data_IF_533095201233
#
_entry.id   IF_533095201233
#
_cell.length_a   1.000
_cell.length_b   1.000
_cell.length_c   1.000
_cell.angle_alpha   90.00
_cell.angle_beta   90.00
_cell.angle_gamma   90.00
#
_symmetry.space_group_name_H-M   'P 1'
#
loop_
_entity.id
_entity.type
_entity.pdbx_description
1 polymer ?
#
# COMPACT_ATOMS: atom_id res chain seq x y z
N UNK A 1 11.44 -0.05 -21.52
CA UNK A 1 11.94 -0.83 -20.11
C UNK A 1 10.97 -1.94 -20.03
N UNK A 2 9.59 -2.09 -19.35
CA UNK A 2 9.45 -3.86 -19.00
C UNK A 2 10.07 -4.92 -20.26
N UNK A 3 9.55 -4.54 -21.44
CA UNK A 3 9.29 -5.27 -22.65
C UNK A 3 10.95 -5.83 -22.66
N UNK A 4 11.47 -4.76 -22.96
CA UNK A 4 13.12 -5.00 -22.71
C UNK A 4 13.54 -5.99 -22.32
N UNK A 5 13.43 -5.96 -20.64
CA UNK A 5 13.50 -6.98 -19.63
C UNK A 5 13.14 -8.13 -19.89
N UNK A 6 12.28 -8.47 -20.34
CA UNK A 6 10.90 -10.09 -20.04
C UNK A 6 12.27 -10.34 -21.30
N UNK A 7 12.43 -9.62 -23.12
CA UNK A 7 13.31 -10.36 -23.79
C UNK A 7 14.76 -10.41 -23.52
N UNK A 8 15.28 -9.58 -22.20
CA UNK A 8 16.75 -10.18 -21.90
C UNK A 8 16.60 -11.41 -20.68
N UNK A 9 15.30 -11.48 -19.94
CA UNK A 9 14.98 -12.69 -19.27
C UNK A 9 14.81 -14.11 -20.48
N UNK A 10 14.58 -13.90 -21.27
CA UNK A 10 14.35 -14.86 -22.54
C UNK A 10 15.56 -15.38 -22.73
N UNK A 11 16.35 -14.51 -23.32
CA UNK A 11 17.82 -14.42 -23.80
C UNK A 11 19.29 -15.13 -22.55
N UNK A 12 18.00 -15.73 -21.63
CA UNK A 12 18.98 -15.97 -20.33
C UNK A 12 19.98 -15.01 -19.90
N UNK A 13 19.35 -13.69 -19.84
CA UNK A 13 20.62 -13.03 -19.63
C UNK A 13 20.74 -12.60 -18.14
N UNK A 14 19.70 -13.01 -17.46
CA UNK A 14 19.58 -13.11 -16.19
C UNK A 14 19.66 -14.64 -15.14
N UNK A 15 20.82 -14.76 -14.23
CA UNK A 15 20.73 -15.80 -13.22
C UNK A 15 19.65 -16.13 -11.95
N UNK A 16 19.31 -14.71 -11.49
CA UNK A 16 18.64 -14.15 -10.68
C UNK A 16 17.71 -12.44 -11.06
N UNK A 17 16.20 -13.83 -10.74
CA UNK A 17 14.92 -12.32 -10.85
C UNK A 17 14.17 -11.89 -9.86
N UNK A 18 14.16 -10.94 -9.16
CA UNK A 18 13.23 -10.25 -7.95
C UNK A 18 11.84 -10.10 -8.91
N UNK A 19 10.93 -10.37 -8.12
CA UNK A 19 9.52 -10.14 -8.82
C UNK A 19 8.74 -10.06 -7.59
N UNK A 20 7.99 -8.65 -7.20
CA UNK A 20 6.70 -9.01 -6.67
C UNK A 20 5.55 -9.46 -7.16
N UNK A 21 4.77 -10.14 -6.08
CA UNK A 21 4.06 -11.39 -6.37
C UNK A 21 2.71 -10.53 -7.36
N UNK A 22 2.36 -9.14 -7.44
CA UNK A 22 1.39 -8.68 -8.52
C UNK A 22 1.95 -9.42 -9.78
N UNK A 23 3.05 -8.92 -9.81
CA UNK A 23 3.22 -9.24 -11.50
C UNK A 23 3.02 -10.91 -11.82
N UNK A 24 2.54 -11.86 -11.28
CA UNK A 24 2.29 -13.02 -11.78
C UNK A 24 0.86 -13.08 -12.39
N UNK A 25 0.38 -11.86 -11.85
CA UNK A 25 -1.20 -11.78 -12.60
C UNK A 25 -0.78 -11.56 -13.68
N UNK A 26 0.24 -11.33 -14.23
CA UNK A 26 0.16 -11.23 -15.91
C UNK A 26 0.68 -12.58 -16.60
N UNK A 27 -0.11 -13.29 -17.09
CA UNK A 27 0.31 -14.78 -18.10
C UNK A 27 1.35 -14.63 -18.81
N UNK A 28 1.16 -13.28 -19.82
CA UNK A 28 3.06 -13.29 -20.52
C UNK A 28 3.84 -13.58 -19.59
N UNK A 29 3.84 -12.77 -18.64
CA UNK A 29 5.37 -12.55 -17.88
C UNK A 29 5.87 -14.29 -17.18
N UNK A 30 4.67 -14.75 -17.02
CA UNK A 30 4.62 -16.28 -16.14
C UNK A 30 5.19 -17.30 -17.41
N UNK A 31 4.72 -16.71 -18.58
CA UNK A 31 5.27 -17.59 -20.01
C UNK A 31 6.44 -17.82 -20.18
N UNK A 32 6.83 -16.20 -19.97
CA UNK A 32 8.51 -16.09 -20.43
C UNK A 32 8.78 -16.86 -19.02
N UNK A 33 8.91 -16.49 -17.93
CA UNK A 33 9.57 -17.83 -17.33
C UNK A 33 9.26 -19.19 -17.26
N UNK A 34 8.57 -19.39 -17.53
CA UNK A 34 8.25 -20.90 -18.34
C UNK A 34 9.49 -21.23 -19.08
N UNK A 35 9.58 -20.68 -20.30
CA UNK A 35 10.45 -20.62 -21.40
C UNK A 35 12.20 -20.63 -20.78
N UNK A 36 12.06 -19.30 -20.07
CA UNK A 36 13.39 -19.68 -19.72
C UNK A 36 14.14 -21.01 -18.64
N UNK A 37 12.82 -21.84 -17.65
CA UNK A 37 13.34 -22.52 -17.37
C UNK A 37 13.63 -21.88 -15.30
N UNK A 38 13.08 -22.47 -14.28
CA UNK A 38 12.99 -21.70 -12.95
C UNK A 38 14.12 -22.82 -12.38
N UNK A 39 15.25 -23.24 -11.83
CA UNK A 39 15.51 -23.94 -11.56
C UNK A 39 15.27 -24.19 -9.86
N UNK A 40 14.73 -22.55 -9.37
CA UNK A 40 14.41 -22.50 -7.96
C UNK A 40 13.87 -21.51 -7.66
N UNK A 41 12.61 -21.85 -6.82
CA UNK A 41 11.93 -20.53 -6.60
C UNK A 41 11.50 -20.43 -4.59
N UNK A 42 12.00 -19.23 -4.77
CA UNK A 42 12.31 -19.16 -3.44
C UNK A 42 10.91 -18.03 -2.95
N UNK A 43 10.09 -17.49 -2.22
CA UNK A 43 9.11 -16.91 -1.28
C UNK A 43 9.88 -16.42 -0.30
N UNK A 44 10.07 -15.57 -0.30
CA UNK A 44 10.22 -14.33 0.84
C UNK A 44 8.70 -13.98 1.46
N UNK A 45 9.48 -13.65 2.80
CA UNK A 45 7.84 -13.38 3.61
C UNK A 45 6.71 -14.14 3.67
N UNK A 46 7.10 -15.64 3.48
CA UNK A 46 5.76 -16.30 3.29
C UNK A 46 4.74 -16.45 3.95
N UNK A 47 4.73 -15.64 5.00
CA UNK A 47 3.92 -15.73 6.02
C UNK A 47 2.09 -15.22 5.42
N UNK A 48 3.13 -13.99 4.43
CA UNK A 48 1.51 -13.22 3.65
C UNK A 48 0.76 -14.23 2.75
N UNK A 49 0.96 -15.20 2.33
CA UNK A 49 0.49 -16.05 1.76
C UNK A 49 -0.60 -16.85 2.62
N UNK A 50 -0.66 -16.94 4.07
CA UNK A 50 -1.59 -17.19 4.98
C UNK A 50 -2.74 -16.36 5.27
N UNK A 51 -3.93 -16.57 5.12
CA UNK A 51 -5.08 -15.87 5.44
C UNK A 51 -5.40 -15.89 7.19
N UNK A 52 -4.22 -16.33 7.66
CA UNK A 52 -4.16 -16.75 9.71
C UNK A 52 -2.99 -15.67 9.46
N UNK A 53 -1.93 -15.53 9.06
CA UNK A 53 -0.67 -14.55 9.52
C UNK A 53 -1.28 -13.24 9.08
N UNK A 54 -0.46 -12.73 10.20
CA UNK A 54 -0.51 -11.31 10.56
C UNK A 54 -0.70 -10.13 9.30
N UNK A 55 -0.03 -10.11 8.50
CA UNK A 55 0.00 -9.94 6.76
C UNK A 55 -0.49 -10.49 5.89
N UNK A 56 -1.29 -11.07 5.65
CA UNK A 56 -2.10 -11.94 4.46
C UNK A 56 -1.97 -10.73 3.18
N UNK A 57 -1.54 -10.99 1.94
CA UNK A 57 -1.54 -10.38 0.85
C UNK A 57 -2.30 -11.11 -0.10
N UNK A 58 -3.42 -11.15 -0.84
CA UNK A 58 -4.17 -11.40 -1.80
C UNK A 58 -3.15 -12.26 -3.24
N UNK A 59 -1.68 -11.34 -3.16
CA UNK A 59 -1.27 -11.74 -4.41
C UNK A 59 -0.33 -12.57 -4.13
N UNK A 60 0.17 -13.23 -2.89
CA UNK A 60 1.17 -14.34 -2.86
C UNK A 60 -0.09 -15.43 -2.47
N UNK A 61 -1.25 -15.40 -2.51
CA UNK A 61 -2.21 -16.47 -3.16
C UNK A 61 -1.70 -17.24 -4.22
N UNK A 62 -1.52 -16.65 -4.90
CA UNK A 62 -1.68 -16.86 -6.96
C UNK A 62 -0.19 -17.79 -7.09
N UNK A 63 0.85 -17.49 -5.88
CA UNK A 63 2.61 -18.42 -5.78
C UNK A 63 1.82 -19.74 -6.09
N UNK A 64 0.88 -20.17 -4.92
CA UNK A 64 0.84 -22.30 -5.84
C UNK A 64 0.47 -22.18 -6.92
N UNK A 65 -0.32 -21.54 -7.70
CA UNK A 65 -0.40 -21.81 -9.25
C UNK A 65 0.31 -21.57 -10.08
N UNK A 66 1.23 -20.55 -9.51
CA UNK A 66 2.38 -19.79 -10.29
C UNK A 66 3.49 -21.22 -10.33
N UNK A 67 4.03 -21.65 -9.03
CA UNK A 67 4.89 -23.23 -8.86
C UNK A 67 4.33 -24.62 -9.66
N UNK A 68 2.93 -24.14 -9.47
CA UNK A 68 2.37 -25.40 -10.36
C UNK A 68 2.62 -25.59 -12.28
N UNK A 69 2.67 -24.13 -12.17
CA UNK A 69 2.92 -23.97 -13.65
C UNK A 69 4.50 -23.86 -14.22
N UNK A 70 5.31 -23.37 -13.57
CA UNK A 70 6.59 -23.07 -13.76
C UNK A 70 7.23 -24.59 -13.32
N UNK A 71 6.89 -24.99 -12.13
CA UNK A 71 7.33 -26.60 -12.05
C UNK A 71 8.90 -26.47 -11.68
N UNK A 72 8.99 -25.54 -10.92
CA UNK A 72 10.81 -25.72 -10.44
C UNK A 72 11.13 -26.73 -9.21
N UNK A 73 12.51 -27.42 -10.09
CA UNK A 73 12.93 -28.19 -9.19
C UNK A 73 12.83 -28.66 -7.48
N UNK A 74 13.20 -27.06 -7.34
CA UNK A 74 13.53 -26.50 -5.63
C UNK A 74 12.53 -25.28 -5.34
N UNK A 75 12.03 -25.80 -4.20
CA UNK A 75 11.08 -24.22 -3.45
C UNK A 75 11.57 -24.20 -2.10
N UNK A 76 11.97 -23.27 -1.63
CA UNK A 76 12.26 -22.41 -0.54
C UNK A 76 10.94 -21.24 -0.28
N UNK A 77 10.20 -21.75 1.39
CA UNK A 77 9.51 -20.30 1.88
C UNK A 77 10.03 -20.21 2.95
N UNK A 78 10.13 -19.02 3.33
CA UNK A 78 11.07 -18.64 4.09
C UNK A 78 10.42 -17.00 4.69
N UNK A 79 10.18 -17.02 6.31
CA UNK A 79 9.63 -15.91 6.94
C UNK A 79 10.06 -15.82 8.35
N UNK A 80 10.10 -14.73 9.01
CA UNK A 80 10.63 -14.52 10.18
C UNK A 80 9.51 -14.85 11.17
N UNK A 81 8.11 -15.15 11.00
CA UNK A 81 7.27 -15.20 11.61
C UNK A 81 6.16 -15.70 11.19
N UNK A 82 6.24 -17.45 11.81
CA UNK A 82 4.96 -18.12 11.51
C UNK A 82 4.46 -19.25 12.83
N UNK A 83 3.08 -19.04 13.04
CA UNK A 83 2.80 -20.06 13.86
C UNK A 83 2.68 -21.49 13.44
N UNK A 84 2.94 -22.50 13.81
CA UNK A 84 2.51 -23.72 12.90
C UNK A 84 1.30 -24.07 12.45
N UNK A 85 0.01 -23.08 12.67
CA UNK A 85 -0.96 -22.85 11.93
C UNK A 85 -0.84 -22.68 10.45
N UNK A 86 0.54 -21.35 10.70
CA UNK A 86 0.79 -20.79 9.39
C UNK A 86 1.86 -21.19 8.61
N UNK A 87 2.56 -22.52 9.22
CA UNK A 87 3.59 -23.18 8.33
C UNK A 87 2.86 -23.95 7.82
N UNK A 88 1.36 -24.65 8.05
CA UNK A 88 0.94 -25.52 7.59
C UNK A 88 -0.01 -25.21 6.65
N UNK A 89 -0.30 -24.03 6.58
CA UNK A 89 -1.30 -23.38 5.28
C UNK A 89 -0.20 -22.73 4.63
N UNK A 90 1.31 -22.15 4.55
CA UNK A 90 2.19 -22.03 3.56
C UNK A 90 2.78 -23.31 2.77
N UNK A 91 3.31 -24.57 3.74
CA UNK A 91 2.98 -25.71 2.18
C UNK A 91 1.65 -25.88 2.07
N UNK A 92 0.48 -25.98 2.43
CA UNK A 92 -0.50 -26.33 1.31
C UNK A 92 -0.87 -25.11 0.58
N UNK A 93 -0.84 -23.69 0.60
CA UNK A 93 -1.10 -22.88 -0.66
C UNK A 93 0.08 -22.91 -1.13
N UNK A 94 1.04 -23.28 -1.18
CA UNK A 94 2.46 -22.88 -2.38
C UNK A 94 2.23 -24.76 -2.86
N UNK A 95 1.69 -25.60 -2.54
CA UNK A 95 1.12 -27.12 -3.07
C UNK A 95 2.53 -27.60 -2.87
N UNK A 96 3.42 -27.44 -1.55
CA UNK A 96 4.33 -28.24 -1.12
C UNK A 96 4.12 -29.89 -1.10
N UNK A 97 5.18 -30.67 -1.24
CA UNK A 97 4.71 -32.44 -1.21
C UNK A 97 5.78 -32.41 -0.36
N UNK A 98 6.07 -32.81 1.18
CA UNK A 98 6.55 -33.41 1.86
C UNK A 98 7.67 -32.04 2.33
N UNK A 99 8.09 -30.73 2.79
CA UNK A 99 8.77 -30.03 2.81
C UNK A 99 9.94 -30.85 3.90
N UNK A 100 11.07 -30.29 3.96
CA UNK A 100 11.69 -30.36 5.20
C UNK A 100 11.24 -28.72 5.87
N UNK A 101 11.35 -29.09 7.22
CA UNK A 101 11.25 -27.72 8.13
C UNK A 101 11.86 -27.48 8.85
N UNK A 102 12.49 -26.30 8.42
CA UNK A 102 13.28 -25.43 9.71
C UNK A 102 13.12 -24.75 10.56
N UNK A 103 12.51 -24.44 12.26
CA UNK A 103 12.47 -23.62 12.63
C UNK A 103 13.83 -23.36 13.80
N UNK A 104 14.31 -21.99 13.22
CA UNK A 104 15.44 -21.02 14.46
C UNK A 104 14.65 -21.04 15.94
N UNK A 105 15.18 -20.75 16.71
CA UNK A 105 15.24 -20.25 17.76
C UNK A 105 14.47 -18.49 17.50
N UNK A 106 13.48 -18.47 18.79
CA UNK A 106 13.30 -16.88 18.32
C UNK A 106 14.39 -15.75 20.09
N UNK A 107 14.78 -16.62 20.18
CA UNK A 107 15.81 -16.20 21.21
C UNK A 107 16.53 -15.11 20.84
N UNK A 108 16.88 -13.86 21.05
CA UNK A 108 17.79 -12.29 21.15
C UNK A 108 18.47 -12.10 21.78
N UNK A 109 19.10 -12.60 22.90
CA UNK A 109 20.02 -12.55 23.85
C UNK A 109 20.35 -11.04 23.94
N UNK A 110 20.54 -10.53 22.84
CA UNK A 110 21.51 -8.83 22.59
C UNK A 110 20.15 -8.13 22.74
N UNK A 111 18.65 -8.21 22.86
CA UNK A 111 17.92 -7.50 22.62
C UNK A 111 17.58 -7.47 24.29
N UNK A 112 16.95 -6.66 24.66
CA UNK A 112 16.54 -5.98 26.17
C UNK A 112 14.85 -5.52 25.68
N UNK A 113 13.65 -6.38 25.95
CA UNK A 113 12.51 -6.14 26.08
C UNK A 113 11.70 -5.61 27.02
N UNK A 114 11.46 -4.43 27.20
CA UNK A 114 10.55 -3.27 28.04
C UNK A 114 9.01 -2.90 27.95
N UNK A 115 8.08 -3.49 28.72
CA UNK A 115 6.84 -2.77 28.50
C UNK A 115 6.97 -1.32 29.54
N UNK A 116 6.32 -0.75 29.08
CA UNK A 116 6.34 0.80 30.22
C UNK A 116 4.82 1.15 30.23
N UNK A 117 4.61 1.08 30.93
CA UNK A 117 2.87 1.68 31.49
C UNK A 117 3.14 3.34 30.85
N UNK A 118 2.35 3.98 30.12
CA UNK A 118 1.98 5.45 30.11
C UNK A 118 0.50 6.19 30.20
N UNK A 119 0.14 6.76 30.84
CA UNK A 119 -1.05 7.71 30.71
C UNK A 119 -1.52 8.81 30.25
N UNK A 120 -0.60 9.14 29.53
CA UNK A 120 -0.88 9.56 27.93
C UNK A 120 0.13 10.29 26.91
N UNK A 121 -0.17 11.11 26.40
CA UNK A 121 0.72 11.59 25.51
C UNK A 121 2.36 12.19 25.71
N UNK A 122 2.49 13.09 26.81
CA UNK A 122 2.95 13.56 27.70
C UNK A 122 4.00 13.03 28.06
N UNK A 123 3.90 11.78 28.48
CA UNK A 123 4.82 10.67 29.59
C UNK A 123 5.26 9.48 27.91
N UNK A 124 4.11 9.33 27.37
CA UNK A 124 4.48 8.80 26.32
C UNK A 124 5.87 9.94 25.49
N UNK A 125 6.45 11.03 25.43
CA UNK A 125 6.96 11.75 24.15
C UNK A 125 8.19 11.58 25.53
N UNK A 126 7.95 12.06 26.70
CA UNK A 126 9.24 12.21 27.50
C UNK A 126 9.96 10.80 27.78
N UNK A 127 9.30 9.38 27.51
CA UNK A 127 9.82 8.19 27.26
C UNK A 127 11.02 7.78 26.42
N UNK A 128 9.90 7.96 24.83
CA UNK A 128 10.72 8.02 23.63
C UNK A 128 12.17 8.96 24.18
N UNK A 129 11.83 10.74 24.25
CA UNK A 129 12.97 11.30 24.34
C UNK A 129 14.11 10.86 25.14
N UNK A 130 13.86 10.10 25.95
CA UNK A 130 14.69 9.39 27.11
C UNK A 130 15.48 8.21 26.18
N UNK A 131 14.96 7.40 25.70
CA UNK A 131 15.31 6.57 24.91
C UNK A 131 16.49 6.97 23.52
N UNK A 132 15.80 7.91 23.14
CA UNK A 132 16.62 8.89 21.69
C UNK A 132 18.54 9.58 22.69
N UNK A 133 17.73 9.79 23.99
CA UNK A 133 19.12 10.19 24.83
C UNK A 133 20.14 9.97 24.82
N UNK A 134 19.86 8.66 24.66
CA UNK A 134 20.88 7.58 25.50
C UNK A 134 21.80 7.15 24.24
N UNK A 135 21.53 7.67 22.74
CA UNK A 135 22.01 7.52 21.70
C UNK A 135 21.94 6.57 20.66
N UNK A 136 22.40 6.17 19.42
CA UNK A 136 22.44 5.20 18.99
C UNK A 136 21.60 5.76 17.77
N UNK A 137 21.43 4.98 16.52
CA UNK A 137 20.43 4.92 15.65
C UNK A 137 18.73 4.00 16.43
N UNK A 138 17.39 4.84 16.00
CA UNK A 138 16.65 3.75 16.35
C UNK A 138 15.68 4.12 15.61
N UNK A 139 14.23 3.75 15.51
CA UNK A 139 12.66 3.69 14.93
C UNK A 139 11.80 3.66 15.95
N UNK A 140 11.09 4.79 15.89
CA UNK A 140 9.72 5.03 17.06
C UNK A 140 8.44 4.82 16.09
N UNK A 141 8.06 3.52 16.13
CA UNK A 141 6.78 3.54 15.73
C UNK A 141 5.37 3.79 16.20
N UNK A 142 4.58 4.58 15.30
CA UNK A 142 3.41 4.87 15.67
C UNK A 142 2.34 4.44 14.93
N UNK A 143 1.05 4.24 15.64
CA UNK A 143 -0.06 3.65 14.80
C UNK A 143 -0.56 4.67 13.64
N UNK A 144 -0.30 5.61 13.77
CA UNK A 144 -1.23 6.54 12.78
C UNK A 144 -0.30 7.38 12.03
N UNK A 145 -0.01 8.05 10.77
CA UNK A 145 0.28 8.97 10.33
C UNK A 145 0.67 10.13 11.48
N UNK A 146 -1.06 10.81 11.66
CA UNK A 146 -0.88 11.82 12.34
C UNK A 146 -0.26 11.82 13.93
N UNK A 147 -0.12 10.68 14.84
CA UNK A 147 0.50 10.35 15.71
C UNK A 147 2.29 10.59 15.29
N UNK A 148 2.72 9.80 14.11
CA UNK A 148 4.23 9.94 13.56
C UNK A 148 4.12 11.59 12.83
N UNK A 149 3.82 12.16 12.76
CA UNK A 149 3.86 13.88 12.79
C UNK A 149 4.00 14.24 14.21
N UNK A 150 2.85 14.02 14.81
CA UNK A 150 3.04 14.53 15.94
C UNK A 150 3.76 14.29 17.14
N UNK A 151 4.67 13.23 17.31
CA UNK A 151 5.41 12.80 17.74
C UNK A 151 7.10 13.04 16.89
N UNK A 152 7.15 13.36 15.85
CA UNK A 152 7.98 14.02 15.79
C UNK A 152 8.53 15.58 16.00
N UNK A 153 7.38 16.07 15.71
CA UNK A 153 7.40 17.83 16.28
C UNK A 153 7.46 18.01 17.61
N UNK A 154 6.93 16.95 18.47
CA UNK A 154 7.28 16.69 20.14
C UNK A 154 8.52 16.58 20.46
N UNK A 155 9.33 15.71 19.81
CA UNK A 155 10.57 15.09 19.66
C UNK A 155 11.69 16.57 19.08
N UNK A 156 11.28 17.11 18.35
CA UNK A 156 12.07 18.40 17.72
C UNK A 156 12.06 19.65 18.57
N UNK A 157 10.96 19.67 19.26
CA UNK A 157 10.74 21.00 20.56
C UNK A 157 11.51 20.76 21.64
N UNK A 158 12.31 18.97 22.02
CA UNK A 158 13.48 18.53 22.88
C UNK A 158 14.18 18.31 22.57
N UNK A 159 14.96 19.21 21.14
CA UNK A 159 16.23 19.07 20.74
C UNK A 159 16.64 17.82 20.11
N UNK A 160 15.69 17.33 19.51
CA UNK A 160 16.38 15.27 18.71
C UNK A 160 15.68 16.18 17.52
N UNK A 161 16.17 15.43 16.27
CA UNK A 161 16.35 15.60 14.74
C UNK A 161 15.66 14.74 14.40
N UNK A 162 14.80 13.78 14.41
CA UNK A 162 14.40 12.76 13.89
C UNK A 162 13.63 12.80 12.29
N UNK A 163 13.77 11.83 11.30
CA UNK A 163 13.10 11.83 10.60
C UNK A 163 11.79 11.39 10.57
N UNK A 164 10.45 11.62 9.93
CA UNK A 164 9.43 11.23 9.55
C UNK A 164 9.35 9.87 8.44
N UNK A 165 8.68 8.86 8.60
CA UNK A 165 8.69 7.93 7.29
C UNK A 165 6.71 7.82 7.82
N UNK A 166 6.23 7.92 6.69
CA UNK A 166 4.55 6.97 6.38
C UNK A 166 4.53 7.20 4.94
N UNK A 167 2.99 6.56 4.82
CA UNK A 167 2.73 6.14 3.51
C UNK A 167 1.67 7.44 2.63
N UNK A 168 1.79 8.54 3.57
CA UNK A 168 1.16 9.91 2.88
C UNK A 168 1.85 10.78 2.48
N UNK A 169 3.44 10.67 2.38
CA UNK A 169 4.76 11.43 2.06
C UNK A 169 4.65 10.86 0.74
N UNK A 170 5.19 11.69 0.02
CA UNK A 170 6.15 11.63 -1.72
C UNK A 170 7.14 10.55 -1.64
N UNK A 171 7.04 10.16 -3.03
CA UNK A 171 8.17 9.30 -2.84
C UNK A 171 9.55 10.05 -2.66
N UNK A 172 10.19 11.41 -2.87
CA UNK A 172 11.15 11.91 -2.95
C UNK A 172 11.61 12.19 -1.20
N UNK A 173 10.57 12.32 -0.56
CA UNK A 173 10.48 12.53 0.61
C UNK A 173 10.58 11.52 1.16
N UNK A 174 10.32 9.84 0.79
CA UNK A 174 10.16 8.89 1.60
C UNK A 174 11.75 7.96 1.14
N UNK A 175 12.33 8.86 0.29
CA UNK A 175 13.28 7.85 -0.34
C UNK A 175 14.67 8.98 0.72
N UNK A 176 14.48 10.33 0.72
CA UNK A 176 15.54 11.25 1.26
C UNK A 176 15.54 10.52 3.34
N UNK A 177 14.41 10.24 3.34
CA UNK A 177 14.08 10.17 5.06
C UNK A 177 14.92 8.95 5.15
N UNK A 178 14.74 7.77 4.04
CA UNK A 178 15.75 6.29 4.27
C UNK A 178 16.71 6.71 4.10
N UNK A 179 17.50 6.92 2.98
CA UNK A 179 18.58 7.47 3.01
C UNK A 179 19.49 8.07 4.25
N UNK A 180 18.93 9.00 4.95
CA UNK A 180 19.27 9.57 5.62
C UNK A 180 19.37 8.48 7.18
N UNK A 181 18.54 8.06 6.73
CA UNK A 181 18.69 6.55 8.64
C UNK A 181 19.84 5.65 7.98
N UNK A 182 19.50 4.83 6.98
CA UNK A 182 20.49 4.45 6.39
C UNK A 182 22.03 4.59 6.22
N UNK A 183 22.24 6.03 6.30
CA UNK A 183 23.84 6.49 6.22
C UNK A 183 24.29 7.08 7.81
N UNK A 184 23.74 7.58 8.43
CA UNK A 184 24.30 8.40 9.67
C UNK A 184 23.44 7.06 11.06
N UNK A 185 24.75 6.87 11.42
CA UNK A 185 24.50 5.83 12.49
C UNK A 185 23.97 6.39 13.94
N UNK A 186 23.70 7.92 13.82
CA UNK A 186 22.72 8.06 15.13
C UNK A 186 21.35 8.58 14.45
N UNK A 187 20.81 8.61 13.43
CA UNK A 187 19.83 8.75 12.82
C UNK A 187 18.39 8.32 13.66
N UNK A 188 17.38 8.51 13.91
CA UNK A 188 15.99 8.20 14.43
C UNK A 188 15.09 8.53 13.54
N UNK A 189 14.39 7.67 13.21
CA UNK A 189 12.86 7.54 12.57
C UNK A 189 11.55 7.24 13.11
N UNK A 190 10.93 8.36 12.90
CA UNK A 190 9.31 8.25 13.22
C UNK A 190 8.39 7.69 12.78
N UNK A 191 7.89 6.54 12.57
CA UNK A 191 7.40 6.12 11.22
C UNK A 191 6.33 5.10 11.58
N UNK A 192 5.49 5.15 10.91
CA UNK A 192 4.46 4.04 11.01
C UNK A 192 4.97 2.66 10.79
N UNK A 193 3.82 1.36 10.56
CA UNK A 193 4.72 0.22 9.85
C UNK A 193 4.67 0.21 8.41
N UNK A 194 4.60 1.31 7.81
CA UNK A 194 5.41 1.54 6.25
C UNK A 194 6.76 1.43 6.05
N UNK A 195 7.21 1.78 7.51
CA UNK A 195 8.72 1.79 7.35
C UNK A 195 9.35 0.32 7.78
N UNK A 196 9.46 -0.40 7.70
CA UNK A 196 9.86 -1.25 8.10
C UNK A 196 10.28 -2.73 6.47
N UNK A 197 9.64 -3.26 5.55
CA UNK A 197 10.27 -3.96 4.94
C UNK A 197 11.67 -3.46 4.24
N UNK A 198 12.56 -4.24 3.54
CA UNK A 198 13.45 -3.69 3.27
C UNK A 198 14.56 -3.21 3.98
N UNK A 199 14.47 -2.62 5.12
CA UNK A 199 15.19 -2.02 5.76
C UNK A 199 16.40 -2.89 6.32
N UNK A 200 17.72 -2.65 6.66
CA UNK A 200 18.46 -3.93 6.76
C UNK A 200 19.84 -3.33 7.41
N UNK A 201 18.84 -1.92 8.28
CA UNK A 201 20.40 -1.62 8.73
C UNK A 201 20.78 -2.46 10.49
N UNK A 202 22.27 -2.43 10.47
CA UNK A 202 22.82 -3.64 11.87
C UNK A 202 22.83 -3.13 12.56
N UNK A 203 23.16 -1.61 13.10
CA UNK A 203 23.52 -0.54 14.06
C UNK A 203 22.21 -0.29 14.62
N UNK A 204 20.90 -0.91 14.69
CA UNK A 204 20.04 -0.12 15.10
C UNK A 204 20.07 -0.27 16.87
N UNK A 205 19.83 0.26 17.73
CA UNK A 205 20.49 0.54 18.98
C UNK A 205 18.89 0.71 19.76
N UNK A 206 17.62 0.80 19.01
CA UNK A 206 16.72 1.03 19.95
C UNK A 206 15.24 0.89 18.96
N UNK A 207 14.65 0.37 19.56
CA UNK A 207 12.98 0.25 18.64
C UNK A 207 12.31 0.84 19.87
N UNK A 208 11.22 1.70 19.72
CA UNK A 208 10.39 1.82 20.37
C UNK A 208 8.99 2.23 19.64
N UNK A 209 7.98 1.51 20.43
CA UNK A 209 6.54 1.41 19.85
C UNK A 209 5.72 2.64 20.82
N UNK A 210 5.73 3.49 20.09
CA UNK A 210 5.05 4.50 21.13
C UNK A 210 3.46 4.33 20.97
N UNK A 211 2.92 3.65 20.23
CA UNK A 211 1.34 3.04 20.10
C UNK A 211 1.79 1.21 19.71
N UNK A 212 0.65 0.77 20.73
CA UNK A 212 0.74 -0.83 21.31
C UNK A 212 0.77 -1.34 19.75
N UNK A 213 1.39 -2.54 18.57
CA UNK A 213 1.21 -2.93 17.74
C UNK A 213 -0.22 -4.06 17.43
N UNK A 214 -0.85 -4.08 16.23
CA UNK A 214 -1.82 -5.00 15.78
C UNK A 214 -1.55 -6.46 16.47
N UNK A 215 -0.85 -6.79 16.45
CA UNK A 215 -0.02 -8.08 17.03
C UNK A 215 1.33 -8.75 17.36
N UNK A 216 1.65 -9.82 17.95
CA UNK A 216 2.83 -9.88 18.29
C UNK A 216 3.87 -10.24 17.52
N UNK A 217 3.25 -10.62 16.50
CA UNK A 217 4.10 -11.20 15.38
C UNK A 217 5.09 -9.85 14.82
N UNK A 218 4.08 -9.33 14.66
CA UNK A 218 4.52 -7.78 14.36
C UNK A 218 4.93 -7.05 14.93
N UNK A 219 5.27 -6.97 16.20
CA UNK A 219 5.58 -6.64 17.19
C UNK A 219 7.32 -7.03 17.26
N UNK A 220 7.36 -8.59 16.87
CA UNK A 220 8.64 -9.36 17.18
C UNK A 220 9.64 -8.94 15.95
N UNK A 221 8.66 -8.87 15.00
CA UNK A 221 9.44 -8.42 13.38
C UNK A 221 9.95 -7.05 13.60
N UNK A 222 9.23 -5.98 13.97
CA UNK A 222 9.73 -4.61 14.44
C UNK A 222 10.99 -4.92 15.18
N UNK A 223 10.54 -4.88 16.35
CA UNK A 223 11.86 -4.82 17.47
C UNK A 223 12.88 -6.11 16.94
N UNK A 224 12.93 -6.64 15.79
CA UNK A 224 13.85 -7.65 15.65
C UNK A 224 14.73 -6.90 14.25
N UNK A 225 14.32 -5.84 14.16
CA UNK A 225 15.29 -4.95 13.17
C UNK A 225 16.91 -4.10 14.03
N UNK A 226 16.33 -3.79 15.20
CA UNK A 226 17.44 -3.71 16.34
C UNK A 226 18.67 -4.84 16.93
N UNK A 227 19.98 -4.26 17.19
CA UNK A 227 20.95 -5.51 17.53
C UNK A 227 21.13 -6.53 16.46
N UNK A 228 21.05 -6.18 15.40
CA UNK A 228 21.49 -7.03 14.09
C UNK A 228 23.08 -7.60 13.62
N UNK A 229 23.60 -6.86 14.68
CA UNK A 229 25.16 -6.46 14.38
C UNK A 229 25.74 -7.13 16.00
N UNK A 230 24.83 -8.37 16.60
CA UNK A 230 24.96 -8.70 17.64
C UNK A 230 25.16 -7.65 19.40
N UNK A 231 25.09 -6.34 18.70
CA UNK A 231 25.27 -5.65 20.43
C UNK A 231 24.13 -5.73 20.88
N UNK A 232 23.92 -5.00 21.98
CA UNK A 232 22.94 -4.45 22.99
C UNK A 232 21.77 -3.85 21.89
N UNK A 233 20.75 -4.23 22.17
CA UNK A 233 20.08 -2.92 21.60
C UNK A 233 18.48 -2.95 22.60
N UNK A 234 17.67 -1.67 22.98
CA UNK A 234 16.72 -1.51 23.55
C UNK A 234 15.16 -1.83 22.77
N UNK A 235 14.16 -2.76 23.56
CA UNK A 235 12.98 -2.59 22.78
C UNK A 235 11.68 -2.06 23.68
N UNK A 236 11.73 -1.02 23.54
CA UNK A 236 10.85 -0.18 24.36
C UNK A 236 9.21 -0.46 23.75
N UNK A 237 8.52 -1.13 24.55
CA UNK A 237 6.88 -0.82 24.44
C UNK A 237 5.92 0.16 24.97
N UNK A 238 5.46 1.52 24.84
CA UNK A 238 5.12 2.19 25.51
C UNK A 238 3.04 1.74 25.67
N UNK A 239 2.89 0.82 26.55
CA UNK A 239 1.74 0.85 26.69
C UNK A 239 0.62 2.12 27.44
N UNK A 240 -0.50 1.86 26.38
CA UNK A 240 -1.81 2.60 26.84
C UNK A 240 -2.92 2.03 26.14
N UNK A 241 -3.74 1.73 27.62
CA UNK A 241 -5.31 1.00 26.75
C UNK A 241 -5.96 1.62 25.88
N UNK A 242 -6.03 3.01 26.07
CA UNK A 242 -6.34 3.53 25.01
C UNK A 242 -5.92 3.53 23.60
N UNK A 243 -4.76 2.96 23.60
CA UNK A 243 -4.27 2.29 21.93
C UNK A 243 -4.96 1.43 21.77
N UNK A 244 -5.40 0.33 22.25
CA UNK A 244 -6.25 -0.70 22.13
C UNK A 244 -7.56 -0.62 21.18
N UNK A 245 -8.21 0.53 21.61
CA UNK A 245 -9.50 1.07 21.03
C UNK A 245 -8.80 1.98 19.07
N UNK A 246 -7.44 2.49 19.33
CA UNK A 246 -7.45 2.81 18.10
C UNK A 246 -7.06 1.70 17.33
N UNK A 247 -6.26 0.73 17.63
CA UNK A 247 -6.42 -0.26 16.64
C UNK A 247 -7.60 -1.14 16.21
N UNK A 248 -8.30 -1.39 16.76
CA UNK A 248 -9.72 -1.79 16.83
C UNK A 248 -10.36 -1.25 15.60
N UNK A 249 -10.24 0.14 15.92
CA UNK A 249 -10.99 1.03 15.08
C UNK A 249 -10.37 1.02 13.61
N UNK A 250 -9.08 0.86 13.51
CA UNK A 250 -8.17 0.73 12.74
C UNK A 250 -8.51 -0.92 11.67
N UNK A 251 -8.40 -2.10 12.87
CA UNK A 251 -9.33 -3.48 12.36
C UNK A 251 -10.65 -3.29 11.61
N UNK A 252 -11.26 -2.49 12.72
CA UNK A 252 -12.82 -2.44 11.65
C UNK A 252 -12.92 -1.71 10.46
N UNK A 253 -12.44 -0.77 10.28
CA UNK A 253 -12.12 0.09 9.42
C UNK A 253 -11.55 -0.67 7.77
N UNK A 254 -10.97 -1.85 7.85
CA UNK A 254 -10.58 -2.22 7.04
C UNK A 254 -11.08 -3.77 6.88
N UNK A 255 -11.92 -3.70 7.72
CA UNK A 255 -13.10 -4.92 6.79
C UNK A 255 -14.37 -4.71 7.30
N UNK A 256 -14.99 -3.46 6.51
CA UNK A 256 -16.10 -2.86 6.85
C UNK A 256 -17.18 -3.70 6.23
N UNK A 257 -18.86 -3.58 7.31
CA UNK A 257 -19.88 -3.38 7.13
C UNK A 257 -20.57 -4.33 5.79
N UNK A 258 -21.37 -5.04 6.02
CA UNK A 258 -22.13 -5.60 4.83
C UNK A 258 -22.74 -4.52 4.10
N UNK A 259 -23.12 -3.47 4.88
CA UNK A 259 -23.96 -2.84 4.19
C UNK A 259 -23.13 -1.55 3.77
N UNK A 260 -22.37 -1.43 3.86
CA UNK A 260 -20.66 -0.19 3.51
C UNK A 260 -20.44 -0.64 1.87
N UNK A 261 -20.19 -2.43 2.17
CA UNK A 261 -19.86 -2.96 0.65
C UNK A 261 -21.15 -2.84 0.28
N UNK A 262 -22.22 -3.27 0.03
CA UNK A 262 -23.43 -3.06 -1.07
C UNK A 262 -23.78 -1.39 -1.31
N UNK A 263 -23.36 -0.48 0.19
CA UNK A 263 -24.06 0.78 -0.62
C UNK A 263 -22.73 1.24 -1.95
N UNK A 264 -21.23 1.17 -1.57
CA UNK A 264 -20.46 0.97 -2.60
C UNK A 264 -20.52 0.29 -4.20
N UNK A 265 -20.84 -0.87 -3.92
CA UNK A 265 -21.60 -1.40 -4.92
C UNK A 265 -22.81 -0.99 -5.44
N UNK A 266 -23.82 -0.52 -5.09
CA UNK A 266 -25.30 0.50 -6.00
C UNK A 266 -24.68 1.14 -6.41
N UNK A 267 -23.51 1.94 -5.45
CA UNK A 267 -23.14 3.26 -6.25
C UNK A 267 -22.45 3.01 -7.49
N UNK A 268 -21.60 2.16 -7.64
CA UNK A 268 -20.83 1.69 -8.84
C UNK A 268 -21.22 0.65 -9.63
N UNK A 269 -22.33 0.45 -9.53
CA UNK A 269 -23.78 0.23 -10.64
C UNK A 269 -24.33 1.47 -11.69
N UNK A 270 -24.23 2.71 -11.20
CA UNK A 270 -24.67 3.88 -11.52
C UNK A 270 -24.39 4.20 -12.90
N UNK A 271 -23.40 3.84 -13.19
CA UNK A 271 -22.03 4.05 -13.94
C UNK A 271 -21.64 3.05 -14.81
N UNK A 272 -20.74 3.07 -16.43
CA UNK A 272 -20.12 2.57 -16.94
C UNK A 272 -18.85 1.76 -16.30
N UNK A 273 -17.83 3.47 -15.57
CA UNK A 273 -16.91 3.43 -15.14
C UNK A 273 -17.55 4.57 -14.38
N UNK A 274 -16.69 4.11 -12.61
CA UNK A 274 -16.65 5.20 -11.82
C UNK A 274 -15.56 6.10 -11.87
N UNK A 275 -15.12 7.67 -12.14
CA UNK A 275 -14.21 8.09 -12.51
C UNK A 275 -13.91 9.17 -11.51
N UNK A 276 -14.77 9.58 -10.17
CA UNK A 276 -14.90 10.62 -9.74
C UNK A 276 -13.79 10.10 -8.26
N UNK A 277 -13.12 9.41 -7.72
CA UNK A 277 -12.41 8.92 -6.83
C UNK A 277 -13.09 8.56 -5.35
N UNK A 278 -12.40 7.66 -4.73
CA UNK A 278 -12.93 7.54 -3.97
C UNK A 278 -13.32 8.11 -2.70
N UNK A 279 -12.61 9.55 -2.12
CA UNK A 279 -13.28 10.44 -1.47
C UNK A 279 -14.63 11.09 -1.84
N UNK A 280 -15.24 10.67 -2.91
CA UNK A 280 -16.32 11.04 -3.56
C UNK A 280 -17.45 9.94 -3.50
N UNK A 281 -16.78 8.52 -3.43
CA UNK A 281 -17.40 7.94 -3.12
C UNK A 281 -17.74 7.25 -1.89
N UNK A 282 -16.95 7.92 -1.02
CA UNK A 282 -17.05 7.62 0.23
C UNK A 282 -18.06 8.78 0.80
N UNK A 283 -18.22 9.62 0.44
CA UNK A 283 -18.85 10.59 0.65
C UNK A 283 -20.73 10.53 -0.14
N UNK A 284 -20.60 9.89 -0.90
CA UNK A 284 -22.04 9.18 -1.48
C UNK A 284 -22.57 8.27 -0.63
N UNK A 285 -21.55 7.32 -0.30
CA UNK A 285 -21.95 5.92 0.86
C UNK A 285 -21.96 6.32 2.05
N UNK A 286 -21.60 7.67 2.71
CA UNK A 286 -21.66 7.78 4.07
C UNK A 286 -20.88 7.09 4.95
N UNK A 287 -19.66 6.98 4.52
CA UNK A 287 -18.83 5.95 4.95
C UNK A 287 -17.51 6.61 4.98
N UNK A 288 -16.17 6.14 5.66
CA UNK A 288 -15.07 6.78 5.04
C UNK A 288 -13.98 5.86 4.07
N UNK A 289 -13.39 6.92 3.59
CA UNK A 289 -11.93 6.57 2.56
C UNK A 289 -11.83 4.98 2.85
N UNK A 290 -11.32 4.97 4.27
CA UNK A 290 -10.85 3.95 4.89
C UNK A 290 -11.25 2.65 4.52
N UNK A 291 -13.30 2.49 5.19
CA UNK A 291 -13.56 1.42 4.91
C UNK A 291 -14.29 1.41 3.23
N UNK A 292 -14.12 2.57 2.36
CA UNK A 292 -14.30 1.69 1.23
C UNK A 292 -13.31 1.80 -0.13
N UNK A 293 -12.20 2.13 0.52
CA UNK A 293 -11.25 1.44 0.08
C UNK A 293 -11.46 0.00 0.45
N UNK A 294 -11.49 -0.15 1.60
CA UNK A 294 -11.57 -2.09 2.00
C UNK A 294 -12.91 -2.75 1.64
N UNK A 295 -13.98 -1.97 1.11
CA UNK A 295 -15.30 -2.40 0.43
C UNK A 295 -14.38 -2.41 -0.71
N UNK A 296 -13.55 -1.61 -1.99
CA UNK A 296 -13.39 -1.96 -2.84
C UNK A 296 -11.67 -3.13 -3.16
N UNK A 297 -11.49 -3.21 -2.42
CA UNK A 297 -10.24 -4.39 -1.96
C UNK A 297 -10.80 -5.68 -1.84
N UNK A 298 -11.96 -5.80 -1.15
CA UNK A 298 -13.16 -7.09 -1.45
C UNK A 298 -13.44 -7.64 -2.64
N UNK A 299 -14.77 -6.21 -3.20
CA UNK A 299 -15.19 -6.26 -4.62
C UNK A 299 -13.97 -6.67 -5.90
N UNK A 300 -13.10 -5.73 -5.79
CA UNK A 300 -11.81 -6.60 -6.89
C UNK A 300 -11.15 -8.35 -6.33
N UNK A 301 -11.15 -8.46 -5.14
CA UNK A 301 -10.89 -9.61 -5.29
C UNK A 301 -11.39 -10.70 -5.71
N UNK A 302 -12.65 -10.55 -5.14
CA UNK A 302 -13.89 -11.31 -5.44
C UNK A 302 -14.21 -11.48 -7.25
N UNK A 303 -13.51 -10.05 -7.69
CA UNK A 303 -13.66 -10.14 -8.87
C UNK A 303 -15.02 -9.35 -9.74
N UNK A 304 -15.43 -8.95 -8.86
CA UNK A 304 -16.60 -7.83 -9.33
C UNK A 304 -16.83 -6.62 -10.05
N UNK A 305 -15.35 -6.39 -9.61
CA UNK A 305 -14.96 -4.81 -10.14
C UNK A 305 -13.64 -5.22 -10.76
N UNK A 306 -13.10 -3.84 -11.49
CA UNK A 306 -11.64 -4.18 -12.14
C UNK A 306 -11.56 -2.46 -12.15
N UNK A 307 -10.23 -2.22 -11.40
CA UNK A 307 -9.89 -0.86 -11.51
C UNK A 307 -8.89 -0.28 -12.30
N UNK A 308 -9.14 0.68 -13.06
CA UNK A 308 -8.16 1.16 -14.23
C UNK A 308 -6.83 1.67 -14.00
N UNK A 309 -5.75 1.41 -14.90
CA UNK A 309 -4.94 2.01 -13.90
C UNK A 309 -5.05 3.42 -14.16
N UNK A 310 -4.08 4.08 -13.27
CA UNK A 310 -4.20 6.03 -13.37
C UNK A 310 -3.49 6.26 -14.68
N UNK A 311 -3.90 7.27 -15.09
CA UNK A 311 -3.87 8.09 -16.37
C UNK A 311 -4.72 7.66 -17.52
N UNK A 312 -5.37 7.13 -17.61
CA UNK A 312 -6.39 5.98 -18.87
C UNK A 312 -7.80 6.87 -18.91
N UNK A 313 -7.97 7.68 -17.78
CA UNK A 313 -9.06 8.74 -17.82
C UNK A 313 -9.67 9.99 -18.71
N UNK A 314 -10.52 10.07 -19.48
CA UNK A 314 -10.57 10.75 -20.39
C UNK A 314 -11.14 12.30 -19.38
N UNK A 315 -9.88 13.14 -20.68
CA UNK A 315 -10.67 15.16 -20.19
C UNK A 315 -12.14 14.97 -20.87
N UNK A 316 -13.39 15.40 -19.72
CA UNK A 316 -14.15 15.92 -20.27
C UNK A 316 -13.95 17.60 -20.85
N UNK A 317 -14.06 18.14 -21.79
CA UNK A 317 -14.20 19.78 -22.24
C UNK A 317 -15.28 19.56 -22.95
N UNK A 318 -16.15 20.71 -22.59
CA UNK A 318 -17.24 21.33 -22.63
C UNK A 318 -16.40 22.62 -23.38
N UNK A 319 -16.84 23.07 -24.88
CA UNK A 319 -16.70 24.59 -25.69
C UNK A 319 -17.85 25.28 -25.59
N UNK A 320 -17.45 26.42 -24.67
CA UNK A 320 -18.44 27.30 -24.55
C UNK A 320 -18.55 28.23 -26.00
N UNK A 321 -19.91 29.08 -25.90
CA UNK A 321 -20.02 29.92 -27.15
C UNK A 321 -19.69 30.94 -27.15
N UNK A 322 -18.33 31.06 -26.67
CA UNK A 322 -17.86 32.64 -26.28
C UNK A 322 -16.47 32.94 -26.92
N UNK A 323 -16.68 34.49 -27.22
CA UNK A 323 -15.63 35.01 -28.27
C UNK A 323 -14.68 35.49 -27.36
N UNK A 324 -13.16 35.34 -27.30
CA UNK A 324 -11.97 35.84 -26.40
C UNK A 324 -11.10 35.67 -27.02
N UNK A 325 -10.34 37.07 -27.03
CA UNK A 325 -9.03 37.31 -27.88
C UNK A 325 -8.17 36.37 -26.94
N UNK A 326 -7.50 35.21 -27.82
CA UNK A 326 -6.43 34.58 -27.66
C UNK A 326 -4.56 34.78 -28.55
N UNK A 327 -4.30 34.68 -27.11
CA UNK A 327 -3.06 35.37 -27.58
C UNK A 327 -1.27 34.15 -27.87
N UNK A 328 -2.10 32.83 -26.73
CA UNK A 328 -1.00 32.13 -27.55
C UNK A 328 -1.65 30.97 -28.48
N UNK A 329 -1.00 30.65 -28.99
CA UNK A 329 -0.99 30.25 -30.87
C UNK A 329 -1.12 28.46 -30.52
N UNK A 330 -0.95 28.13 -29.45
CA UNK A 330 -1.08 26.10 -28.72
C UNK A 330 -2.55 26.52 -28.76
N UNK A 331 -2.85 27.60 -28.21
CA UNK A 331 -4.62 27.37 -27.36
C UNK A 331 -5.26 27.86 -28.76
N UNK A 332 -4.82 28.77 -29.69
CA UNK A 332 -5.75 28.61 -30.96
C UNK A 332 -5.84 27.91 -31.56
N UNK A 333 -4.56 26.95 -32.05
CA UNK A 333 -5.03 25.71 -32.65
C UNK A 333 -5.46 24.73 -31.94
N UNK A 334 -5.56 24.45 -30.81
CA UNK A 334 -6.07 23.73 -29.71
C UNK A 334 -7.75 23.85 -29.71
N UNK A 335 -7.94 24.99 -29.60
CA UNK A 335 -9.62 25.58 -30.07
C UNK A 335 -9.97 25.23 -31.19
N UNK A 336 -9.68 25.10 -32.20
CA UNK A 336 -9.71 25.03 -33.54
C UNK A 336 -10.40 23.50 -33.40
N UNK A 337 -8.94 22.32 -33.32
CA UNK A 337 -9.30 21.03 -33.10
C UNK A 337 -10.70 20.54 -32.31
N UNK A 338 -10.71 21.75 -30.80
CA UNK A 338 -11.83 20.84 -30.46
C UNK A 338 -13.39 21.57 -30.82
N UNK A 339 -13.47 22.74 -31.62
CA UNK A 339 -14.27 23.01 -32.19
C UNK A 339 -14.96 22.07 -33.52
N UNK A 340 -13.85 21.49 -34.02
CA UNK A 340 -13.84 20.86 -34.89
C UNK A 340 -14.38 19.75 -34.94
N UNK A 341 -14.09 19.28 -33.45
CA UNK A 341 -14.67 17.57 -32.98
C UNK A 341 -15.73 17.55 -32.43
N UNK A 342 -16.35 18.65 -31.20
CA UNK A 342 -17.31 18.98 -30.86
C UNK A 342 -18.34 20.28 -31.04
N UNK A 343 -18.34 20.57 -31.76
CA UNK A 343 -18.96 21.92 -32.39
C UNK A 343 -19.03 22.99 -31.63
N UNK A 344 -19.55 24.20 -31.87
CA UNK A 344 -19.78 25.43 -30.73
C UNK A 344 -20.92 24.79 -29.69
N UNK A 345 -21.05 24.69 -28.20
CA UNK A 345 -21.80 24.37 -27.38
C UNK A 345 -21.81 22.88 -26.67
N UNK A 346 -20.62 22.19 -27.96
CA UNK A 346 -20.55 20.74 -27.52
C UNK A 346 -19.34 20.32 -26.23
N UNK A 347 -19.59 18.92 -26.18
CA UNK A 347 -18.68 18.51 -25.27
C UNK A 347 -17.95 17.11 -25.71
N UNK A 348 -16.92 16.40 -25.64
CA UNK A 348 -15.76 15.64 -26.11
C UNK A 348 -15.38 15.82 -24.60
N UNK A 349 -15.59 14.00 -24.50
CA UNK A 349 -14.30 12.93 -23.63
C UNK A 349 -13.76 12.14 -23.94
N UNK A 350 -11.99 12.64 -23.89
CA UNK A 350 -10.92 12.04 -24.59
C UNK A 350 -10.08 12.15 -23.39
N UNK A 351 -9.44 10.97 -23.67
CA UNK A 351 -7.60 10.62 -23.08
C UNK A 351 -6.73 12.23 -23.77
N UNK A 352 -5.78 12.18 -22.92
CA UNK A 352 -4.59 13.84 -23.33
C UNK A 352 -4.05 13.23 -24.86
N UNK A 353 -3.49 12.05 -24.45
CA UNK A 353 -2.24 11.49 -25.48
C UNK A 353 -3.29 11.28 -26.79
N UNK A 354 -4.45 11.12 -26.97
CA UNK A 354 -5.50 11.13 -28.04
C UNK A 354 -5.50 12.68 -28.76
N UNK A 355 -5.92 13.75 -27.58
CA UNK A 355 -6.40 15.34 -28.24
C UNK A 355 -4.77 15.16 -28.07
N UNK A 356 -4.05 15.40 -27.76
CA UNK A 356 -2.00 15.61 -28.21
C UNK A 356 -1.49 15.11 -29.28
N UNK A 357 -2.19 13.80 -29.98
CA UNK A 357 -1.56 13.72 -30.94
C UNK A 357 -2.83 14.51 -32.46
N UNK A 358 -3.47 14.67 -32.13
CA UNK A 358 -4.50 15.35 -32.78
C UNK A 358 -4.62 16.94 -33.01
N UNK A 359 -4.14 17.42 -31.89
CA UNK A 359 -3.94 18.92 -31.97
C UNK A 359 -2.48 19.33 -31.93
N UNK A 360 -1.57 18.00 -32.37
CA UNK A 360 -0.10 18.24 -32.79
C UNK A 360 0.49 19.13 -31.90
N UNK A 361 0.29 18.64 -30.44
CA UNK A 361 0.94 19.51 -29.29
C UNK A 361 1.21 18.63 -28.30
N UNK A 362 2.98 18.88 -27.92
CA UNK A 362 3.42 18.00 -26.40
C UNK A 362 1.83 17.97 -25.40
N UNK A 363 2.25 17.15 -24.64
CA UNK A 363 1.22 17.26 -23.45
C UNK A 363 1.11 18.04 -22.55
N UNK A 364 2.52 18.72 -22.53
CA UNK A 364 2.87 19.95 -21.19
C UNK A 364 2.38 21.24 -22.24
N UNK A 365 2.46 21.38 -23.82
CA UNK A 365 1.65 22.11 -24.20
C UNK A 365 0.51 22.33 -24.79
N UNK A 366 -0.42 20.68 -24.40
CA UNK A 366 -1.50 20.69 -24.61
C UNK A 366 -2.17 21.24 -23.12
N UNK A 367 -1.45 20.63 -21.99
CA UNK A 367 -1.84 20.93 -20.56
C UNK A 367 -1.96 22.64 -20.38
N UNK A 368 -0.74 23.51 -20.92
CA UNK A 368 -0.95 24.64 -21.04
C UNK A 368 -1.99 25.41 -21.93
N UNK A 369 -2.19 24.90 -22.94
CA UNK A 369 -2.83 25.41 -23.67
C UNK A 369 -4.47 25.10 -23.06
N UNK A 370 -5.01 24.29 -22.59
CA UNK A 370 -6.27 23.64 -21.89
C UNK A 370 -6.30 24.90 -20.98
N UNK A 371 -5.18 24.84 -19.83
CA UNK A 371 -5.37 26.42 -18.99
C UNK A 371 -5.63 27.73 -18.83
N UNK A 372 -5.25 28.07 -20.33
CA UNK A 372 -5.54 29.32 -21.33
C UNK A 372 -6.82 29.56 -21.37
N UNK A 373 -7.62 28.35 -22.32
CA UNK A 373 -8.72 28.34 -23.00
C UNK A 373 -9.73 28.39 -21.49
N UNK A 374 -9.60 27.86 -20.47
CA UNK A 374 -10.13 27.85 -19.15
C UNK A 374 -10.37 28.98 -18.24
N UNK A 375 -9.29 29.51 -18.54
CA UNK A 375 -9.01 30.94 -17.79
C UNK A 375 -9.90 31.72 -18.46
N UNK A 376 -9.49 31.81 -20.28
CA UNK A 376 -10.43 32.77 -21.24
C UNK A 376 -11.81 32.51 -21.55
N UNK A 377 -12.39 31.38 -20.18
CA UNK A 377 -13.92 30.64 -20.53
C UNK A 377 -14.41 30.56 -21.63
N UNK A 378 -13.33 30.28 -22.36
CA UNK A 378 -13.86 29.25 -23.75
C UNK A 378 -13.92 27.88 -23.77
N UNK A 379 -13.75 27.28 -22.93
CA UNK A 379 -13.86 25.51 -22.66
C UNK A 379 -14.11 25.80 -21.06
N UNK A 380 -14.79 24.67 -20.50
CA UNK A 380 -15.14 24.27 -19.36
C UNK A 380 -14.23 23.01 -19.03
N UNK A 381 -13.49 23.02 -18.50
CA UNK A 381 -12.33 21.65 -18.34
C UNK A 381 -12.71 20.52 -17.43
N UNK A 382 -12.76 19.37 -17.39
CA UNK A 382 -12.94 18.29 -16.26
C UNK A 382 -11.92 17.33 -16.52
N UNK A 383 -10.89 17.67 -15.67
CA UNK A 383 -9.86 16.93 -15.52
C UNK A 383 -10.49 15.68 -15.40
N UNK A 384 -10.00 14.60 -15.74
CA UNK A 384 -9.82 13.11 -15.10
C UNK A 384 -9.67 12.67 -13.92
N UNK A 385 -10.11 11.74 -13.19
CA UNK A 385 -9.67 11.59 -11.88
C UNK A 385 -8.33 11.15 -11.82
N UNK A 386 -7.09 11.69 -11.19
CA UNK A 386 -6.13 11.23 -10.92
C UNK A 386 -5.57 9.90 -10.28
N UNK A 387 -6.51 9.27 -9.90
CA UNK A 387 -6.76 8.01 -9.23
C UNK A 387 -7.43 6.81 -10.40
N UNK A 388 -7.19 5.73 -9.90
CA UNK A 388 -7.90 4.71 -10.66
C UNK A 388 -9.03 4.81 -11.12
N UNK A 389 -10.15 4.50 -12.16
CA UNK A 389 -11.14 4.64 -12.42
C UNK A 389 -11.73 3.16 -12.01
N UNK A 390 -13.43 3.14 -11.43
CA UNK A 390 -13.64 1.41 -11.30
C UNK A 390 -14.33 1.36 -11.83
N UNK A 391 -14.60 0.07 -12.52
CA UNK A 391 -15.79 -0.43 -13.56
C UNK A 391 -16.34 -2.13 -12.39
N UNK A 392 -17.27 -1.81 -12.39
CA UNK A 392 -18.35 -2.63 -12.04
C UNK A 392 -18.89 -4.06 -13.36
N UNK A 393 -17.85 -5.17 -13.42
CA UNK A 393 -17.89 -6.11 -14.18
C UNK A 393 -19.03 -7.06 -14.39
N UNK A 394 -20.10 -6.60 -13.55
CA UNK A 394 -21.34 -7.72 -13.16
C UNK A 394 -22.91 -6.29 -13.11
N UNK A 395 -24.03 -6.46 -13.85
CA UNK A 395 -24.82 -5.76 -13.17
C UNK A 395 -25.63 -6.55 -12.38
N UNK A 396 -25.68 -6.81 -10.64
CA UNK A 396 -26.69 -7.67 -10.23
C UNK A 396 -26.76 -6.92 -9.38
N UNK A 397 -28.20 -6.77 -8.65
CA UNK A 397 -28.26 -6.74 -7.56
C UNK A 397 -27.08 -7.07 -6.18
N UNK A 398 -26.61 -6.72 -5.21
CA UNK A 398 -25.90 -6.95 -3.99
C UNK A 398 -26.13 -8.30 -3.71
N UNK A 399 -26.93 -8.60 -3.32
CA UNK A 399 -27.44 -9.91 -2.79
C UNK A 399 -27.12 -11.51 -3.90
N UNK A 400 -27.29 -10.87 -5.37
CA UNK A 400 -26.83 -12.11 -6.52
C UNK A 400 -25.34 -12.33 -6.97
N UNK A 401 -24.19 -10.88 -5.79
CA UNK A 401 -22.89 -11.48 -6.10
C UNK A 401 -22.62 -12.76 -5.25
N UNK A 402 -21.69 -13.77 -5.52
CA UNK A 402 -21.03 -14.40 -4.95
C UNK A 402 -19.86 -13.43 -4.35
N UNK A 403 -20.48 -13.01 -2.81
CA UNK A 403 -19.05 -12.72 -1.82
C UNK A 403 -18.98 -13.71 -1.09
N UNK A 404 -17.34 -13.66 -0.40
CA UNK A 404 -17.20 -15.04 0.31
C UNK A 404 -17.46 -13.79 1.84
N UNK A 405 -18.52 -13.03 2.57
CA UNK A 405 -18.42 -12.30 3.65
C UNK A 405 -18.04 -12.89 4.78
N UNK A 406 -18.50 -14.43 4.45
CA UNK A 406 -17.85 -14.97 6.29
C UNK A 406 -16.50 -14.87 5.85
N UNK A 407 -15.48 -14.69 4.89
CA UNK A 407 -14.29 -14.59 4.76
C UNK A 407 -13.77 -13.57 6.02
N UNK A 408 -14.65 -12.49 5.18
CA UNK A 408 -14.30 -11.54 5.84
C UNK A 408 -14.21 -10.87 7.20
N UNK A 409 -15.35 -11.86 7.97
CA UNK A 409 -15.45 -11.96 9.15
C UNK A 409 -14.79 -12.61 9.89
N UNK A 410 -14.30 -13.48 9.35
CA UNK A 410 -13.65 -14.38 10.05
C UNK A 410 -12.01 -13.71 10.15
N UNK A 411 -11.67 -12.82 9.17
CA UNK A 411 -9.94 -12.05 9.35
C UNK A 411 -10.29 -11.44 10.20
N UNK A 412 -11.74 -10.44 9.91
CA UNK A 412 -11.52 -9.25 11.31
C UNK A 412 -11.39 -9.83 12.83
N UNK A 413 -12.16 -11.19 13.18
CA UNK A 413 -12.28 -11.87 14.15
C UNK A 413 -10.44 -12.60 14.98
N UNK A 414 -10.22 -13.17 13.48
CA UNK A 414 -8.88 -12.85 13.88
C UNK A 414 -7.54 -12.27 14.38
N UNK A 415 -7.94 -10.74 13.40
CA UNK A 415 -7.60 -9.80 14.15
C UNK A 415 -7.39 -9.08 15.28
N UNK A 416 -8.86 -9.28 15.37
CA UNK A 416 -9.18 -8.96 16.68
C UNK A 416 -8.17 -10.19 18.46
N UNK A 417 -8.05 -11.21 17.68
CA UNK A 417 -7.17 -11.71 18.45
C UNK A 417 -6.52 -11.43 18.98
N UNK A 418 -5.93 -11.56 17.69
CA UNK A 418 -4.32 -10.99 17.84
C UNK A 418 -3.68 -9.66 18.49
N UNK A 419 -4.88 -8.79 18.41
CA UNK A 419 -4.41 -7.63 18.63
C UNK A 419 -4.83 -7.90 20.70
N UNK A 420 -5.79 -8.60 21.16
CA UNK A 420 -6.18 -9.27 22.03
C UNK A 420 -4.80 -10.16 22.74
N UNK A 421 -4.07 -10.84 21.92
CA UNK A 421 -2.78 -11.77 22.49
C UNK A 421 -1.79 -10.30 23.13
N UNK A 422 -1.58 -9.74 21.57
CA UNK A 422 -0.74 -8.44 22.05
C UNK A 422 -1.06 -7.44 23.53
N UNK A 423 -2.33 -7.51 23.46
CA UNK A 423 -2.92 -6.76 24.77
C UNK A 423 -2.33 -7.32 26.23
N UNK A 424 -2.44 -8.98 26.30
CA UNK A 424 -2.17 -9.60 27.06
C UNK A 424 -0.53 -10.03 27.13
N UNK A 425 0.22 -9.25 26.27
CA UNK A 425 1.89 -9.14 25.95
C UNK A 425 1.82 -8.42 27.30
N UNK A 426 1.48 -6.96 27.15
CA UNK A 426 1.53 -5.68 27.57
C UNK A 426 1.47 -5.34 28.82
N UNK A 427 0.59 -6.15 29.25
CA UNK A 427 -0.04 -6.38 30.63
C UNK A 427 0.84 -6.98 31.45
#
# INVERSE_FOLDING_TARGET
>A
ERAERIRRMRAGAYRLVYVAPERFRSPSFVDALGEVGVELMAVDEAHCISQWGHDFRPDYALLGQVRKRLRPPRTVALTATASAEVREDIVRSLLMKDPRVFVAGFDRPNLFLEVLRVSGDEERRAATARVIGEGGSGIVYCATRKQADAMQAALRLRGHDPVVYHAGMDEGERHAAQDRFMSDPSAVVVATNAFGMGIDKQDIRFVVHANIPRAVEAYYQEVGRAGRDGKPAHALLLFNHADVFTQERLIESNHPSEAVIADVWNVLQGSEVFARGQEALAAAVGASEFEVSAALRILEREGTIELSAPGSGAYGIKVLERKAELHSRSAKALLETLRAEAGAGGSLSVPLRGLSARAGLSEKDLRRALAALERAKVVSVRKPFAGRGIRALQRVPFHALDLSLDRVRRQEKRALLLLRRMTDYAY
#
